data_IF_861906722066
#
_entry.id   IF_861906722066
#
_cell.length_a   1.000
_cell.length_b   1.000
_cell.length_c   1.000
_cell.angle_alpha   90.00
_cell.angle_beta   90.00
_cell.angle_gamma   90.00
#
_symmetry.space_group_name_H-M   'P 1'
#
loop_
_entity.id
_entity.type
_entity.pdbx_description
1 polymer ?
#
# COMPACT_ATOMS: atom_id res chain seq x y z
N UNK A 1 -10.55 22.29 -31.27
CA UNK A 1 -10.06 20.63 -31.14
C UNK A 1 -8.58 20.51 -30.45
N UNK A 2 -8.90 20.34 -29.42
CA UNK A 2 -6.83 19.74 -28.78
C UNK A 2 -6.72 18.72 -29.39
N UNK A 3 -5.62 18.93 -29.90
CA UNK A 3 -5.06 17.72 -30.71
C UNK A 3 -4.14 16.36 -29.32
N UNK A 4 -4.69 15.26 -30.18
CA UNK A 4 -3.81 14.34 -29.26
C UNK A 4 -2.63 13.61 -29.09
N UNK A 5 -2.40 13.90 -27.59
CA UNK A 5 -0.69 13.59 -27.69
C UNK A 5 -0.24 12.68 -29.31
N UNK A 6 0.85 13.09 -29.00
CA UNK A 6 1.93 12.42 -29.78
C UNK A 6 2.21 11.03 -28.92
N UNK A 7 2.61 9.80 -30.21
CA UNK A 7 2.92 8.10 -29.01
C UNK A 7 4.17 8.71 -28.55
N UNK A 8 5.03 9.54 -28.76
CA UNK A 8 6.35 9.80 -28.50
C UNK A 8 6.35 10.63 -27.34
N UNK A 9 5.52 11.58 -27.42
CA UNK A 9 4.92 12.26 -26.27
C UNK A 9 4.68 11.79 -25.21
N UNK A 10 3.52 10.67 -25.24
CA UNK A 10 2.95 9.74 -24.14
C UNK A 10 4.24 8.86 -23.71
N UNK A 11 4.99 8.66 -24.89
CA UNK A 11 6.52 7.70 -23.95
C UNK A 11 7.60 8.76 -23.45
N UNK A 12 7.61 9.71 -23.64
CA UNK A 12 8.36 10.90 -22.93
C UNK A 12 7.55 11.26 -21.61
N UNK A 13 6.75 11.57 -21.52
CA UNK A 13 5.64 11.64 -20.15
C UNK A 13 6.01 10.44 -19.04
N UNK A 14 5.65 9.17 -20.11
CA UNK A 14 5.96 8.23 -19.42
C UNK A 14 7.22 7.87 -18.48
N UNK A 15 8.75 8.38 -19.32
CA UNK A 15 9.89 8.16 -19.06
C UNK A 15 9.87 9.64 -18.43
N UNK A 16 9.21 10.39 -17.88
CA UNK A 16 9.58 11.70 -17.07
C UNK A 16 8.53 11.72 -16.07
N UNK A 17 7.48 11.17 -16.00
CA UNK A 17 6.56 10.97 -14.89
C UNK A 17 5.42 10.13 -14.58
N UNK A 18 6.12 8.96 -15.93
CA UNK A 18 5.95 7.71 -15.02
C UNK A 18 6.33 7.49 -14.31
N UNK A 19 5.83 7.58 -12.76
CA UNK A 19 5.97 7.26 -11.75
C UNK A 19 6.28 5.83 -11.71
N UNK A 20 7.27 5.01 -12.25
CA UNK A 20 7.58 3.86 -11.65
C UNK A 20 7.68 4.20 -10.04
N UNK A 21 6.38 3.44 -9.78
CA UNK A 21 5.95 3.79 -8.39
C UNK A 21 7.09 3.21 -7.42
N UNK A 22 7.91 4.25 -6.70
CA UNK A 22 9.09 3.93 -5.84
C UNK A 22 9.08 2.54 -5.00
N UNK A 23 8.07 1.88 -5.20
CA UNK A 23 7.61 1.11 -4.46
C UNK A 23 8.11 -0.52 -5.36
N UNK A 24 8.63 -1.23 -4.83
CA UNK A 24 8.74 -2.27 -5.24
C UNK A 24 7.72 -3.76 -5.76
N UNK A 25 7.21 -4.60 -6.81
CA UNK A 25 6.48 -5.62 -6.94
C UNK A 25 6.41 -5.50 -5.40
N UNK A 26 6.55 -6.60 -4.67
CA UNK A 26 7.12 -7.17 -3.45
C UNK A 26 5.90 -6.45 -2.40
N UNK A 27 6.30 -5.03 -2.69
CA UNK A 27 5.62 -3.88 -1.49
C UNK A 27 4.03 -3.43 -2.57
N UNK A 28 4.21 -3.58 -3.56
CA UNK A 28 2.70 -3.07 -4.27
C UNK A 28 1.43 -4.53 -3.80
N UNK A 29 2.23 -5.61 -4.16
CA UNK A 29 2.10 -6.86 -3.96
C UNK A 29 1.30 -6.77 -2.35
N UNK A 30 2.45 -6.73 -1.19
CA UNK A 30 1.91 -6.89 0.06
C UNK A 30 0.45 -5.32 0.27
N UNK A 31 0.87 -4.25 -0.22
CA UNK A 31 -0.40 -3.47 0.28
C UNK A 31 -1.66 -3.58 -0.96
N UNK A 32 -1.31 -4.77 -1.72
CA UNK A 32 -2.66 -4.99 -2.07
C UNK A 32 -3.39 -6.62 -1.49
N UNK A 33 -2.78 -6.27 -0.71
CA UNK A 33 -3.08 -7.96 0.48
C UNK A 33 -3.61 -7.33 1.45
N UNK A 34 -3.14 -6.09 2.02
CA UNK A 34 -4.00 -5.77 2.70
C UNK A 34 -4.93 -5.11 2.45
N UNK A 35 -5.49 -4.25 1.53
CA UNK A 35 -6.40 -3.82 0.89
C UNK A 35 -7.81 -5.08 0.62
N UNK A 36 -7.15 -6.36 0.26
CA UNK A 36 -8.25 -7.62 -0.06
C UNK A 36 -8.46 -7.77 1.41
N UNK A 37 -7.70 -7.70 2.65
CA UNK A 37 -8.08 -8.34 3.95
C UNK A 37 -9.00 -7.16 4.60
N UNK A 38 -8.43 -5.91 4.24
CA UNK A 38 -9.79 -4.89 4.92
C UNK A 38 -10.47 -4.86 5.15
N UNK A 39 -10.99 -5.33 3.06
CA UNK A 39 -12.40 -4.89 2.26
C UNK A 39 -13.14 -6.45 2.81
N UNK A 40 -12.47 -7.45 3.58
CA UNK A 40 -12.48 -8.88 3.83
C UNK A 40 -13.82 -9.03 4.95
N UNK A 41 -12.55 -8.28 6.06
CA UNK A 41 -12.51 -8.38 7.16
C UNK A 41 -13.53 -6.94 7.62
N UNK A 42 -13.92 -6.02 6.75
CA UNK A 42 -14.94 -5.08 6.93
C UNK A 42 -16.84 -5.90 7.02
N UNK A 43 -17.05 -5.00 8.38
CA UNK A 43 -18.28 -5.58 8.50
C UNK A 43 -19.76 -4.23 9.13
N UNK A 44 -20.77 -4.44 9.38
CA UNK A 44 -21.05 -3.23 9.60
C UNK A 44 -20.84 -1.96 10.64
N UNK A 45 -20.24 -2.70 11.45
CA UNK A 45 -19.70 -2.03 12.53
C UNK A 45 -17.99 -0.92 12.22
N UNK A 46 -17.45 -1.55 11.68
CA UNK A 46 -16.12 -1.58 11.31
C UNK A 46 -16.06 -1.41 9.71
N UNK A 47 -15.53 -0.19 8.98
CA UNK A 47 -15.39 -0.13 7.92
C UNK A 47 -13.93 -0.52 7.18
N UNK A 48 -13.82 -0.99 5.99
CA UNK A 48 -12.55 -1.51 5.14
C UNK A 48 -11.64 -0.23 5.60
N UNK A 49 -12.21 0.89 5.30
CA UNK A 49 -10.87 1.69 5.27
C UNK A 49 -10.35 2.41 6.98
N UNK A 50 -11.33 2.08 7.76
CA UNK A 50 -10.70 2.04 9.39
C UNK A 50 -9.81 1.13 9.61
N UNK A 51 -9.84 -0.21 9.06
CA UNK A 51 -9.10 -1.49 8.91
C UNK A 51 -7.75 -1.16 8.25
N UNK A 52 -7.79 -0.87 7.42
CA UNK A 52 -6.91 -0.45 6.49
C UNK A 52 -5.50 0.90 6.84
N UNK A 53 -6.18 1.72 7.58
CA UNK A 53 -5.52 3.17 8.56
C UNK A 53 -5.09 2.54 9.66
N UNK A 54 -5.79 1.49 10.52
CA UNK A 54 -5.19 0.61 11.81
C UNK A 54 -3.84 0.02 11.33
N UNK A 55 -3.99 -0.94 10.69
CA UNK A 55 -3.01 -1.90 9.41
C UNK A 55 -1.74 -0.97 9.66
N UNK A 56 -1.92 0.05 8.85
CA UNK A 56 -1.28 1.20 7.77
C UNK A 56 -0.10 2.15 9.35
N UNK A 57 -1.00 2.22 10.58
CA UNK A 57 -0.28 2.73 11.69
C UNK A 57 0.28 2.21 12.65
N UNK A 58 0.49 0.53 12.68
CA UNK A 58 0.65 -0.23 13.46
C UNK A 58 2.00 -0.49 12.87
N UNK A 59 1.85 -0.89 11.24
CA UNK A 59 3.27 -1.29 10.68
C UNK A 59 4.13 0.32 10.84
N UNK A 60 3.68 1.72 10.76
CA UNK A 60 4.72 2.55 10.62
C UNK A 60 5.18 2.72 12.30
N UNK A 61 4.29 2.23 12.75
CA UNK A 61 4.91 2.74 14.48
C UNK A 61 6.00 1.61 15.11
N UNK A 62 5.95 -0.22 14.18
CA UNK A 62 6.40 -0.86 14.34
C UNK A 62 8.25 -0.91 13.61
N UNK A 63 7.79 -0.09 12.28
CA UNK A 63 9.20 0.11 11.54
C UNK A 63 9.57 1.47 11.70
N UNK A 64 9.37 2.29 12.83
CA UNK A 64 9.18 3.74 13.06
C UNK A 64 9.91 4.47 11.97
N UNK A 65 8.45 4.12 10.69
CA UNK A 65 8.11 5.05 9.35
C UNK A 65 7.45 6.31 9.42
N UNK A 66 8.17 7.61 9.18
CA UNK A 66 7.04 8.65 8.62
C UNK A 66 5.63 8.64 7.99
N UNK A 67 6.27 7.69 6.64
CA UNK A 67 5.47 7.31 5.88
C UNK A 67 5.39 6.16 5.19
N UNK A 68 4.11 5.54 5.17
CA UNK A 68 4.03 3.75 4.50
C UNK A 68 4.84 4.09 2.77
N UNK A 69 5.06 5.33 2.17
CA UNK A 69 5.75 5.04 1.03
C UNK A 69 7.60 4.72 1.68
N UNK A 70 7.69 5.12 2.54
CA UNK A 70 9.03 4.90 2.86
C UNK A 70 9.10 2.88 2.87
N UNK A 71 8.27 2.56 3.13
CA UNK A 71 8.10 0.58 3.12
C UNK A 71 9.05 0.20 1.73
N UNK A 72 10.16 -0.39 2.31
CA UNK A 72 11.26 -0.71 1.30
C UNK A 72 11.19 -2.57 1.17
N UNK A 73 11.34 -3.15 0.21
CA UNK A 73 11.51 -4.91 0.40
C UNK A 73 12.33 -4.83 1.68
N UNK A 74 13.18 -4.91 1.68
CA UNK A 74 13.95 -5.15 3.44
C UNK A 74 12.95 -5.16 4.68
N UNK A 75 12.43 -4.77 4.77
CA UNK A 75 11.03 -4.10 5.71
C UNK A 75 9.55 -5.06 5.74
N UNK A 76 9.82 -5.10 4.71
CA UNK A 76 8.73 -6.47 4.28
C UNK A 76 8.15 -7.56 5.35
N UNK A 77 9.47 -8.40 5.76
CA UNK A 77 9.15 -8.97 6.50
C UNK A 77 8.64 -9.00 8.08
N UNK A 78 9.40 -7.36 8.61
CA UNK A 78 8.72 -6.94 9.99
C UNK A 78 7.09 -6.40 9.27
N UNK A 79 6.82 -5.78 8.44
CA UNK A 79 6.13 -5.06 7.68
C UNK A 79 4.52 -6.61 7.60
N UNK A 80 4.81 -7.68 7.33
CA UNK A 80 3.98 -8.78 7.68
C UNK A 80 3.66 -9.17 8.59
N UNK A 81 4.99 -9.29 9.78
CA UNK A 81 4.12 -9.45 11.22
C UNK A 81 3.27 -8.31 11.66
N UNK A 82 4.03 -7.26 11.70
CA UNK A 82 2.68 -6.13 11.69
C UNK A 82 1.44 -6.37 11.87
N UNK A 83 1.16 -6.86 10.62
CA UNK A 83 0.14 -7.12 10.20
C UNK A 83 -0.70 -8.71 10.34
N UNK A 84 -0.03 -8.96 10.86
CA UNK A 84 0.07 -10.68 11.97
C UNK A 84 -0.54 -10.60 13.10
N UNK A 85 0.11 -9.88 13.71
CA UNK A 85 0.05 -9.52 14.61
C UNK A 85 -1.52 -8.35 15.61
N UNK A 86 -1.87 -7.39 14.20
CA UNK A 86 -3.25 -6.46 14.33
C UNK A 86 -4.07 -7.63 14.19
N UNK A 87 -3.97 -8.22 12.64
CA UNK A 87 -5.00 -9.46 12.52
C UNK A 87 -5.25 -10.39 13.85
N UNK A 88 -4.65 -10.90 14.75
CA UNK A 88 -4.82 -11.55 15.96
C UNK A 88 -5.51 -10.74 16.73
N UNK A 89 -4.90 -9.59 16.84
CA UNK A 89 -5.59 -8.62 17.61
C UNK A 89 -7.16 -8.40 17.52
N UNK A 90 -7.31 -8.32 16.13
CA UNK A 90 -8.64 -7.90 15.87
C UNK A 90 -9.73 -9.06 15.43
N UNK A 91 -9.28 -10.04 15.29
CA UNK A 91 -10.17 -11.16 14.71
C UNK A 91 -10.20 -11.67 16.65
N UNK A 92 -9.86 -11.63 17.98
CA UNK A 92 -9.81 -12.14 19.53
C UNK A 92 -10.85 -11.09 20.11
#
# INVERSE_FOLDING_TARGET
MQQPFTAEQIQFLDQRYGHKSRDSDAVKQFRSELSQWSKASANENVKATTLINGVYAAIRLKLNLKNMNALSDDMLPQAKQAFEEFRESFGN
#
